data_IF_558867754211
#
_entry.id   IF_558867754211
#
_cell.length_a   1.000
_cell.length_b   1.000
_cell.length_c   1.000
_cell.angle_alpha   90.00
_cell.angle_beta   90.00
_cell.angle_gamma   90.00
#
_symmetry.space_group_name_H-M   'P 1'
#
loop_
_entity.id
_entity.type
_entity.pdbx_description
1 polymer ?
#
# COMPACT_ATOMS: atom_id res chain seq x y z
N UNK A 1 89.99 19.98 -17.57
CA UNK A 1 88.98 18.36 -17.25
C UNK A 1 88.30 17.78 -15.82
N UNK A 2 87.26 17.21 -15.90
CA UNK A 2 86.05 17.06 -14.86
C UNK A 2 84.85 17.80 -14.43
N UNK A 3 84.26 17.85 -15.24
CA UNK A 3 82.52 17.26 -15.11
C UNK A 3 81.55 18.03 -13.86
N UNK A 4 80.56 18.64 -14.23
CA UNK A 4 79.44 18.87 -12.98
C UNK A 4 78.52 17.70 -12.88
N UNK A 5 78.16 17.73 -11.96
CA UNK A 5 77.27 16.68 -11.79
C UNK A 5 75.64 17.62 -12.01
N UNK A 6 74.79 17.23 -12.77
CA UNK A 6 73.04 17.55 -12.25
C UNK A 6 72.44 17.44 -11.51
N UNK A 7 71.95 18.01 -10.21
CA UNK A 7 71.22 16.88 -9.35
C UNK A 7 69.37 16.93 -9.90
N UNK A 8 69.12 15.93 -9.84
CA UNK A 8 67.32 15.39 -10.05
C UNK A 8 66.77 16.00 -9.27
N UNK A 9 65.60 16.90 -9.19
CA UNK A 9 64.75 17.27 -8.20
C UNK A 9 63.78 15.61 -8.63
N UNK A 10 63.30 15.54 -7.52
CA UNK A 10 61.64 14.31 -7.77
C UNK A 10 60.68 14.96 -7.04
N UNK A 11 59.98 14.98 -7.98
CA UNK A 11 58.49 14.97 -7.65
C UNK A 11 57.79 14.71 -6.58
N UNK A 12 57.33 15.65 -5.66
CA UNK A 12 56.58 15.00 -4.54
C UNK A 12 54.86 15.65 -4.88
N UNK A 13 54.49 14.40 -5.43
CA UNK A 13 53.05 14.38 -5.47
C UNK A 13 52.41 15.05 -4.38
N UNK A 14 51.23 15.74 -4.48
CA UNK A 14 50.17 16.03 -3.67
C UNK A 14 49.25 15.65 -3.59
N UNK A 15 49.38 14.73 -2.20
CA UNK A 15 48.07 14.00 -1.84
C UNK A 15 47.01 14.96 -1.24
N UNK A 16 46.19 15.28 -1.89
CA UNK A 16 44.83 15.78 -1.37
C UNK A 16 44.09 14.92 -0.89
N UNK A 17 43.69 14.73 0.55
CA UNK A 17 42.90 14.33 1.58
C UNK A 17 41.84 14.48 1.24
N UNK A 18 40.56 14.20 0.26
CA UNK A 18 39.05 14.13 -0.01
C UNK A 18 38.64 13.28 1.05
N UNK A 19 38.59 14.23 2.26
CA UNK A 19 37.55 13.58 3.38
C UNK A 19 36.21 13.72 2.47
N UNK A 20 36.16 12.10 1.87
CA UNK A 20 34.38 11.71 1.32
C UNK A 20 33.55 12.16 2.79
N UNK A 21 32.61 13.96 3.26
CA UNK A 21 31.90 13.32 4.26
C UNK A 21 31.15 12.36 3.80
N UNK A 22 31.24 10.85 4.21
CA UNK A 22 29.62 9.63 4.17
C UNK A 22 28.92 10.64 5.11
N UNK A 23 27.61 11.11 4.29
CA UNK A 23 26.69 12.03 4.67
C UNK A 23 25.94 10.61 5.55
N UNK A 24 25.65 10.49 6.76
CA UNK A 24 24.67 9.24 7.15
C UNK A 24 23.61 9.44 6.41
N UNK A 25 22.98 8.29 5.41
CA UNK A 25 21.66 8.49 4.90
C UNK A 25 20.38 8.99 5.55
N UNK A 26 20.20 10.68 5.94
CA UNK A 26 19.01 10.98 6.65
C UNK A 26 18.49 9.76 7.22
N UNK A 27 17.76 9.03 8.51
CA UNK A 27 16.81 7.93 8.31
C UNK A 27 15.83 8.52 7.60
N UNK A 28 15.47 7.42 6.84
CA UNK A 28 13.87 7.60 5.91
C UNK A 28 13.16 7.36 7.02
N UNK A 29 12.35 7.81 7.88
CA UNK A 29 11.13 7.69 8.51
C UNK A 29 10.27 7.34 7.73
N UNK A 30 9.68 6.37 7.97
CA UNK A 30 8.49 6.25 7.32
C UNK A 30 7.06 6.47 7.77
N UNK A 31 7.78 7.19 8.73
CA UNK A 31 6.73 7.94 9.70
C UNK A 31 5.48 6.83 9.96
N UNK A 32 5.93 5.68 10.46
CA UNK A 32 4.96 4.44 10.92
C UNK A 32 5.45 4.54 12.52
N UNK A 33 4.34 5.35 13.61
CA UNK A 33 4.73 5.49 14.89
C UNK A 33 4.43 4.11 15.47
N UNK A 34 3.73 3.02 14.84
CA UNK A 34 3.03 2.13 15.90
C UNK A 34 3.03 0.80 14.59
N UNK A 35 3.36 -0.50 15.06
CA UNK A 35 3.04 -1.42 14.13
C UNK A 35 2.21 -2.71 15.33
N UNK A 36 1.20 -3.22 14.96
CA UNK A 36 -0.03 -3.23 16.17
C UNK A 36 -0.17 -4.78 15.17
N UNK A 37 0.37 -6.25 15.76
CA UNK A 37 0.25 -7.16 14.82
C UNK A 37 -1.10 -7.99 15.68
N UNK A 38 -1.76 -8.41 14.86
CA UNK A 38 -2.87 -9.19 14.89
C UNK A 38 -3.21 -10.57 15.20
N UNK A 39 -2.64 -10.79 14.20
CA UNK A 39 -2.19 -12.93 13.73
C UNK A 39 -1.05 -13.24 13.75
N UNK A 40 -0.73 -14.04 13.88
CA UNK A 40 0.61 -15.04 13.29
C UNK A 40 -0.02 -16.47 13.29
N UNK A 41 0.33 -16.75 11.91
CA UNK A 41 0.28 -18.39 11.94
C UNK A 41 1.52 -18.58 11.48
N UNK A 42 2.12 -19.57 12.11
CA UNK A 42 3.10 -19.94 11.76
C UNK A 42 3.28 -22.01 12.16
N UNK A 43 3.43 -22.42 11.21
CA UNK A 43 3.55 -22.68 9.69
C UNK A 43 2.13 -22.01 9.35
N UNK A 44 1.91 -21.31 7.96
CA UNK A 44 0.85 -21.34 7.58
C UNK A 44 0.37 -22.44 6.04
N UNK A 45 -0.28 -22.26 5.20
CA UNK A 45 -0.59 -23.00 4.35
C UNK A 45 -0.52 -24.71 4.77
N UNK A 46 -1.19 -24.95 5.78
CA UNK A 46 -1.29 -26.54 6.67
C UNK A 46 -0.27 -26.65 6.86
N UNK A 47 1.31 -26.16 6.87
CA UNK A 47 2.49 -26.75 7.44
C UNK A 47 3.01 -27.40 5.61
N UNK A 48 3.06 -26.86 4.85
CA UNK A 48 3.55 -27.29 3.46
C UNK A 48 5.12 -26.69 3.28
N UNK A 49 5.63 -27.27 2.91
CA UNK A 49 7.12 -26.96 2.71
C UNK A 49 7.74 -27.00 1.64
N UNK A 50 8.26 -26.06 0.91
CA UNK A 50 8.95 -26.02 -0.54
C UNK A 50 10.31 -26.28 -0.50
N UNK A 51 10.64 -27.59 -1.41
CA UNK A 51 12.04 -28.04 -1.56
C UNK A 51 12.69 -25.92 -1.37
N UNK A 52 14.17 -26.34 -0.60
CA UNK A 52 14.70 -25.25 -0.53
C UNK A 52 14.75 -23.97 -0.20
N UNK A 53 13.40 -23.71 0.25
CA UNK A 53 12.64 -21.99 0.73
C UNK A 53 12.27 -22.91 2.43
N UNK A 54 11.49 -24.27 2.60
CA UNK A 54 11.06 -24.68 3.68
C UNK A 54 9.57 -23.96 3.80
N UNK A 55 9.48 -23.75 4.96
CA UNK A 55 7.63 -23.29 5.49
C UNK A 55 7.43 -21.93 5.50
N UNK A 56 6.82 -21.66 5.39
CA UNK A 56 5.82 -19.70 5.31
C UNK A 56 5.08 -19.55 6.51
N UNK A 57 5.42 -18.44 7.13
CA UNK A 57 4.32 -17.93 8.18
C UNK A 57 3.74 -16.46 7.27
N UNK A 58 2.20 -16.33 8.21
CA UNK A 58 1.34 -15.42 7.97
C UNK A 58 1.39 -14.50 9.05
N UNK A 59 1.48 -13.09 8.84
CA UNK A 59 1.63 -11.88 9.54
C UNK A 59 0.46 -11.12 9.62
N UNK A 60 -0.53 -10.78 10.19
CA UNK A 60 -1.56 -9.83 9.83
C UNK A 60 -1.46 -8.80 10.74
N UNK A 61 -1.64 -7.57 9.88
CA UNK A 61 -1.94 -6.33 11.32
C UNK A 61 -2.22 -4.95 11.00
N UNK A 62 -1.86 -4.23 11.44
CA UNK A 62 -2.46 -2.72 11.48
C UNK A 62 -1.41 -1.39 11.95
N UNK A 63 -0.60 -0.78 10.72
CA UNK A 63 -0.01 -0.17 10.79
C UNK A 63 -0.51 1.01 11.23
N UNK A 64 -0.33 2.00 12.02
CA UNK A 64 -0.42 3.52 12.29
C UNK A 64 1.27 4.04 11.80
N UNK A 65 0.43 5.56 11.06
CA UNK A 65 1.43 6.56 10.40
C UNK A 65 0.95 7.92 11.00
N UNK A 66 2.42 9.25 10.47
CA UNK A 66 1.88 10.33 10.37
C UNK A 66 2.60 10.90 9.39
N UNK A 67 2.22 12.00 8.66
CA UNK A 67 2.19 12.54 7.48
C UNK A 67 2.63 13.83 8.14
N UNK A 68 3.99 14.80 7.97
CA UNK A 68 3.96 15.97 7.59
C UNK A 68 3.29 17.42 6.89
N UNK A 69 1.88 17.56 7.32
CA UNK A 69 1.29 18.49 5.98
C UNK A 69 2.50 19.60 5.63
N UNK A 70 3.81 19.84 6.53
CA UNK A 70 4.56 20.90 5.88
C UNK A 70 5.54 20.90 5.01
N UNK A 71 5.51 19.19 5.30
CA UNK A 71 6.75 18.66 3.88
C UNK A 71 6.69 18.89 2.83
N UNK A 72 7.36 19.34 1.81
CA UNK A 72 7.37 19.56 0.28
C UNK A 72 6.33 18.34 -0.42
N UNK A 73 7.48 16.80 0.23
CA UNK A 73 6.91 15.95 -0.70
C UNK A 73 5.42 15.24 -0.35
N UNK A 74 4.58 16.47 0.46
CA UNK A 74 3.18 15.56 1.10
C UNK A 74 2.48 17.07 0.38
N UNK A 75 2.81 17.78 -0.34
CA UNK A 75 2.48 19.13 -0.73
C UNK A 75 0.94 18.77 -1.87
N UNK A 76 1.44 16.89 -2.42
CA UNK A 76 0.70 17.06 -3.59
C UNK A 76 -0.73 16.01 -2.68
N UNK A 77 -0.38 15.86 -1.94
CA UNK A 77 -2.26 15.41 -0.99
C UNK A 77 -3.16 16.45 -0.80
N UNK A 78 -4.37 15.94 -1.24
CA UNK A 78 -5.36 17.42 -1.45
C UNK A 78 -5.89 17.31 0.02
N UNK A 79 -5.91 18.58 0.34
CA UNK A 79 -6.81 18.99 1.70
C UNK A 79 -5.51 18.97 2.81
N UNK A 80 -4.33 17.99 2.72
CA UNK A 80 -3.69 17.93 3.59
C UNK A 80 -3.57 18.91 4.97
N UNK A 81 -3.06 20.12 4.75
CA UNK A 81 -2.53 21.33 4.87
C UNK A 81 -4.48 21.93 6.05
N UNK A 82 -5.17 21.48 5.33
CA UNK A 82 -6.33 20.87 6.54
C UNK A 82 -7.10 19.96 7.44
N UNK A 83 -6.35 18.96 7.33
CA UNK A 83 -6.28 17.65 7.93
C UNK A 83 -5.94 18.10 8.95
N UNK A 84 -6.90 17.51 10.28
CA UNK A 84 -6.95 17.66 11.85
C UNK A 84 -5.33 16.94 12.11
N UNK A 85 -4.91 17.65 13.05
CA UNK A 85 -3.27 17.45 13.31
C UNK A 85 -3.23 16.90 14.67
N UNK A 86 -1.96 16.31 15.51
CA UNK A 86 -2.06 15.60 16.41
C UNK A 86 -1.16 16.88 17.43
N UNK A 87 -0.89 16.17 18.61
CA UNK A 87 0.08 17.61 19.20
C UNK A 87 1.25 17.81 18.75
N UNK A 88 2.08 16.70 17.77
CA UNK A 88 3.15 16.61 17.06
C UNK A 88 2.89 17.76 16.20
N UNK A 89 1.62 18.18 15.36
CA UNK A 89 1.52 18.95 14.37
C UNK A 89 1.37 18.04 12.97
N UNK A 90 1.03 16.36 13.36
CA UNK A 90 1.73 15.94 12.44
C UNK A 90 0.08 15.04 11.84
N UNK A 91 -0.67 14.95 10.50
CA UNK A 91 -1.84 14.24 10.27
C UNK A 91 -1.63 12.74 10.32
N UNK A 92 -2.45 12.00 11.43
CA UNK A 92 -2.13 10.60 11.19
C UNK A 92 -3.11 9.85 10.61
N UNK A 93 -2.70 8.63 10.24
CA UNK A 93 -3.15 7.55 9.31
C UNK A 93 -3.16 6.27 9.80
N UNK A 94 -3.77 5.54 9.31
CA UNK A 94 -3.82 4.19 9.60
C UNK A 94 -4.29 2.84 8.47
N UNK A 95 -3.21 1.71 8.65
CA UNK A 95 -4.15 0.83 7.20
C UNK A 95 -3.53 -0.74 7.66
N UNK A 96 -4.36 -1.43 7.27
CA UNK A 96 -4.52 -2.89 7.46
C UNK A 96 -2.79 -3.78 6.64
N UNK A 97 -1.99 -4.54 7.03
CA UNK A 97 -1.36 -5.31 6.47
C UNK A 97 -1.60 -6.46 6.69
N UNK A 98 -1.14 -7.22 5.93
CA UNK A 98 -1.21 -9.17 5.52
C UNK A 98 0.38 -9.44 4.91
N UNK A 99 1.23 -9.95 5.40
CA UNK A 99 2.41 -10.49 5.50
C UNK A 99 2.85 -12.29 4.78
N UNK A 100 2.93 -12.96 4.25
CA UNK A 100 3.48 -13.76 3.51
C UNK A 100 4.85 -14.36 3.79
N UNK A 101 5.80 -14.42 4.55
CA UNK A 101 7.20 -14.65 4.16
C UNK A 101 7.77 -15.64 4.41
N UNK A 102 8.94 -16.83 4.30
CA UNK A 102 9.56 -18.17 4.51
C UNK A 102 9.71 -17.88 6.17
N UNK A 103 10.04 -18.29 7.07
CA UNK A 103 10.65 -18.14 8.48
C UNK A 103 11.47 -18.21 8.74
N UNK A 104 12.31 -19.39 7.97
CA UNK A 104 13.81 -18.51 7.60
C UNK A 104 14.10 -17.76 5.93
N UNK A 105 14.31 -16.65 6.87
CA UNK A 105 14.62 -15.46 5.82
C UNK A 105 16.36 -15.73 5.10
N UNK A 106 17.14 -16.41 5.45
CA UNK A 106 17.85 -17.00 4.62
C UNK A 106 17.84 -17.51 3.43
N UNK A 107 17.31 -18.53 3.71
CA UNK A 107 16.74 -19.21 2.32
C UNK A 107 15.21 -18.58 1.37
N UNK A 108 14.93 -17.53 1.62
CA UNK A 108 14.08 -16.43 1.43
C UNK A 108 14.97 -16.16 -0.58
N UNK A 109 13.96 -15.59 -0.93
CA UNK A 109 14.45 -14.56 -2.30
C UNK A 109 15.45 -13.38 -2.60
N UNK A 110 14.87 -12.60 -1.04
CA UNK A 110 15.07 -11.63 -0.91
C UNK A 110 14.85 -10.22 -1.71
N UNK A 111 13.39 -10.75 -1.43
CA UNK A 111 12.70 -9.77 -3.00
C UNK A 111 11.13 -9.78 -2.10
N UNK A 112 10.42 -8.76 -2.52
CA UNK A 112 9.27 -8.48 -1.75
C UNK A 112 8.61 -8.54 -3.23
N UNK A 113 7.15 -9.41 -3.12
CA UNK A 113 6.07 -9.00 -3.58
C UNK A 113 4.97 -8.33 -3.10
N UNK A 114 4.56 -7.09 -3.71
CA UNK A 114 3.87 -6.04 -3.00
C UNK A 114 2.84 -5.57 -4.30
N UNK A 115 1.51 -6.01 -3.15
CA UNK A 115 0.21 -5.78 -4.26
C UNK A 115 -0.50 -4.75 -3.55
N UNK A 116 -0.92 -3.20 -4.19
CA UNK A 116 -2.13 -2.19 -3.38
C UNK A 116 -2.83 -2.95 -3.68
N UNK A 117 -4.14 -3.72 -2.65
CA UNK A 117 -5.28 -4.12 -2.82
C UNK A 117 -6.35 -3.69 -3.83
N UNK A 118 -7.08 -4.27 -4.50
CA UNK A 118 -8.16 -3.55 -5.35
C UNK A 118 -9.46 -3.44 -4.47
N UNK A 119 -9.73 -2.46 -4.09
CA UNK A 119 -10.89 -1.97 -3.03
C UNK A 119 -10.54 -2.68 -1.93
N UNK A 120 -9.82 -2.95 -1.55
CA UNK A 120 -8.86 -3.86 -0.10
C UNK A 120 -9.00 -5.35 -0.37
N UNK A 121 -9.65 -5.81 -1.52
CA UNK A 121 -9.40 -7.22 -2.27
C UNK A 121 -8.13 -7.79 -2.97
N UNK A 122 -7.98 -8.57 -2.64
CA UNK A 122 -6.40 -9.37 -2.80
C UNK A 122 -6.56 -9.71 -4.52
N UNK A 123 -5.50 -9.22 -5.35
CA UNK A 123 -5.91 -10.02 -7.36
C UNK A 123 -4.45 -10.47 -7.17
N UNK A 124 -3.53 -10.45 -6.81
CA UNK A 124 -2.49 -11.70 -7.06
C UNK A 124 -2.51 -13.61 -7.51
N UNK A 125 -3.91 -13.93 -7.01
CA UNK A 125 -3.92 -15.35 -7.65
C UNK A 125 -4.01 -15.86 -8.62
N UNK A 126 -3.61 -14.58 -10.00
CA UNK A 126 -3.08 -15.37 -11.54
C UNK A 126 -1.78 -15.49 -11.46
N UNK A 127 -1.17 -14.16 -11.45
CA UNK A 127 0.31 -14.12 -11.11
C UNK A 127 1.12 -15.27 -10.33
N UNK A 128 0.29 -15.54 -9.05
CA UNK A 128 1.02 -16.52 -8.11
C UNK A 128 0.83 -17.96 -8.53
N UNK A 129 -0.33 -17.85 -9.62
CA UNK A 129 -0.63 -19.27 -9.70
C UNK A 129 -1.48 -19.79 -8.51
N UNK A 130 -2.25 -19.49 -7.88
CA UNK A 130 -2.85 -20.37 -6.90
C UNK A 130 -4.34 -19.56 -6.69
N UNK A 131 -5.30 -19.51 -6.14
CA UNK A 131 -6.85 -19.80 -6.54
C UNK A 131 -7.18 -18.36 -5.95
N UNK A 132 -6.34 -17.95 -5.23
CA UNK A 132 -6.77 -16.16 -4.58
C UNK A 132 -7.10 -16.21 -3.88
N UNK A 133 -7.97 -14.77 -3.38
CA UNK A 133 -8.88 -14.26 -2.60
C UNK A 133 -8.02 -13.67 -1.35
N UNK A 134 -8.41 -13.06 -0.22
CA UNK A 134 -8.05 -12.49 0.63
C UNK A 134 -7.33 -13.32 1.99
N UNK A 135 -7.47 -14.17 2.07
CA UNK A 135 -6.41 -14.85 3.13
C UNK A 135 -5.41 -15.88 2.39
N UNK A 136 -4.32 -15.55 1.76
CA UNK A 136 -3.68 -15.91 0.47
C UNK A 136 -2.84 -17.53 1.46
N UNK A 137 -2.57 -17.13 2.80
CA UNK A 137 -2.20 -18.70 3.77
C UNK A 137 -3.29 -19.24 3.76
N UNK A 138 -4.71 -19.71 3.83
CA UNK A 138 -5.44 -20.30 3.99
C UNK A 138 -5.56 -21.68 2.89
N UNK A 139 -4.62 -21.33 1.71
CA UNK A 139 -4.71 -22.62 0.90
C UNK A 139 -3.97 -23.61 1.06
N UNK A 140 -4.45 -25.03 1.61
CA UNK A 140 -3.77 -26.32 1.98
C UNK A 140 -3.43 -27.43 0.77
N UNK A 141 -3.81 -27.18 -0.11
CA UNK A 141 -4.06 -28.37 -1.07
C UNK A 141 -2.70 -28.40 -1.82
N UNK A 142 -2.08 -29.90 -1.48
CA UNK A 142 -0.50 -30.12 -2.00
C UNK A 142 -0.26 -29.51 -3.15
N UNK A 143 -1.12 -30.24 -4.33
CA UNK A 143 -1.52 -29.99 -5.52
C UNK A 143 -1.60 -28.51 -6.28
N UNK A 144 -2.22 -27.71 -5.29
CA UNK A 144 -1.93 -26.01 -5.63
C UNK A 144 -0.74 -25.70 -5.06
N UNK A 145 -0.38 -25.83 -3.99
CA UNK A 145 0.97 -25.32 -3.48
C UNK A 145 2.65 -25.40 -4.25
N UNK A 146 2.31 -27.31 -4.58
CA UNK A 146 3.39 -27.85 -5.18
C UNK A 146 3.87 -27.01 -6.57
N UNK A 147 2.32 -26.15 -7.11
CA UNK A 147 2.75 -25.55 -8.64
C UNK A 147 2.47 -23.91 -8.36
N UNK A 148 2.03 -23.53 -7.34
CA UNK A 148 2.86 -21.99 -6.61
C UNK A 148 3.98 -21.48 -7.80
N UNK A 149 3.72 -20.02 -7.47
CA UNK A 149 5.23 -19.04 -8.39
C UNK A 149 5.83 -19.02 -7.66
N UNK A 150 5.18 -17.86 -6.74
CA UNK A 150 6.33 -16.75 -5.51
C UNK A 150 6.76 -17.80 -4.53
N UNK A 151 5.82 -18.74 -3.62
CA UNK A 151 6.54 -19.55 -2.74
C UNK A 151 7.46 -20.32 -2.91
N UNK A 152 7.55 -21.15 -4.08
CA UNK A 152 8.60 -21.86 -4.30
C UNK A 152 9.89 -21.01 -4.34
N UNK A 153 9.77 -20.01 -5.03
CA UNK A 153 11.04 -18.92 -4.94
C UNK A 153 11.87 -18.46 -3.72
N UNK A 154 10.66 -18.53 -2.69
CA UNK A 154 11.14 -17.76 -1.18
C UNK A 154 11.09 -16.21 -1.41
N UNK A 155 10.00 -15.35 -2.15
CA UNK A 155 9.25 -14.35 -2.08
C UNK A 155 8.61 -14.23 -1.10
N UNK A 156 8.82 -12.54 -0.06
CA UNK A 156 7.78 -12.27 0.94
C UNK A 156 6.99 -11.79 0.04
N UNK A 157 6.02 -11.89 0.23
CA UNK A 157 4.39 -11.03 -0.42
C UNK A 157 3.79 -9.93 1.23
N UNK A 158 3.40 -9.07 0.50
CA UNK A 158 2.84 -8.07 1.52
C UNK A 158 1.93 -7.43 0.67
N UNK A 159 0.59 -7.30 1.79
CA UNK A 159 -0.49 -6.39 1.17
C UNK A 159 -0.65 -5.56 1.86
N UNK A 160 -0.95 -4.03 1.48
CA UNK A 160 -1.78 -2.92 2.55
C UNK A 160 -2.78 -2.33 1.98
N UNK A 161 -3.29 -1.86 3.10
CA UNK A 161 -4.96 -0.95 2.45
C UNK A 161 -4.08 0.57 1.99
N UNK A 162 -5.07 0.83 0.97
CA UNK A 162 -4.49 1.64 0.39
C UNK A 162 -6.09 2.93 0.41
N UNK A 163 -6.90 1.89 -0.46
CA UNK A 163 -8.45 2.61 -0.83
C UNK A 163 -9.60 2.80 0.39
N UNK A 164 -9.61 3.61 0.77
CA UNK A 164 -10.81 4.09 1.60
C UNK A 164 -11.74 4.23 0.89
N UNK A 165 -12.01 3.75 0.10
CA UNK A 165 -13.54 3.09 -0.57
C UNK A 165 -13.71 1.48 -0.13
N UNK A 166 -12.95 1.06 0.07
CA UNK A 166 -12.47 -0.54 0.69
C UNK A 166 -13.40 -0.58 1.63
N UNK A 167 -13.99 0.21 2.47
CA UNK A 167 -14.89 0.64 3.43
C UNK A 167 -13.80 0.46 4.94
N UNK A 168 -14.48 -0.09 5.88
CA UNK A 168 -14.10 -0.17 7.38
C UNK A 168 -14.18 -1.15 8.21
N UNK A 169 -14.37 -2.26 7.27
CA UNK A 169 -14.81 -3.60 7.82
C UNK A 169 -13.40 -4.12 7.74
N UNK A 170 -12.90 -5.02 8.40
CA UNK A 170 -11.50 -5.94 8.08
C UNK A 170 -11.84 -7.60 7.93
N UNK A 171 -13.30 -7.69 8.05
CA UNK A 171 -13.86 -9.05 7.86
C UNK A 171 -12.86 -10.17 6.90
N UNK A 172 -12.76 -10.94 6.81
CA UNK A 172 -12.52 -11.79 5.59
C UNK A 172 -10.86 -11.30 5.55
N UNK A 173 -9.90 -10.55 6.05
CA UNK A 173 -8.58 -10.27 5.36
C UNK A 173 -8.60 -9.02 4.65
N UNK A 174 -9.60 -8.35 4.27
CA UNK A 174 -9.95 -7.09 3.39
C UNK A 174 -9.62 -6.06 4.43
N UNK A 175 -8.06 -5.50 3.21
CA UNK A 175 -7.55 -4.57 4.06
C UNK A 175 -7.34 -3.01 3.16
N UNK A 176 -8.19 -2.90 4.57
CA UNK A 176 -8.32 -1.20 4.20
C UNK A 176 -7.50 0.30 4.68
N UNK A 177 -7.59 1.12 4.57
CA UNK A 177 -7.22 2.65 5.45
C UNK A 177 -8.32 3.29 5.67
N UNK A 178 -7.55 3.99 7.21
CA UNK A 178 -8.30 5.16 7.65
C UNK A 178 -7.15 6.32 7.82
N UNK A 179 -8.36 7.34 6.70
CA UNK A 179 -8.23 8.28 6.80
C UNK A 179 -8.78 9.44 7.84
N UNK A 180 -8.15 10.65 8.17
CA UNK A 180 -9.12 11.66 8.84
C UNK A 180 -9.90 12.13 7.64
N UNK A 181 -11.20 13.45 8.22
CA UNK A 181 -11.97 13.98 7.55
C UNK A 181 -11.57 16.04 7.51
N UNK A 182 -10.58 16.21 6.40
CA UNK A 182 -10.27 17.66 6.46
C UNK A 182 -11.32 18.71 6.55
N UNK A 183 -10.86 19.73 7.73
CA UNK A 183 -11.62 20.46 7.63
C UNK A 183 -11.63 21.87 7.64
N UNK A 184 -12.84 22.61 7.50
CA UNK A 184 -12.77 24.54 6.59
C UNK A 184 -11.93 25.32 7.87
N UNK A 185 -12.02 26.10 7.78
CA UNK A 185 -11.01 27.28 8.83
C UNK A 185 -12.50 27.20 10.19
N UNK A 186 -13.33 27.33 9.52
CA UNK A 186 -14.56 27.15 10.88
C UNK A 186 -14.98 26.00 11.14
N UNK A 187 -14.34 25.24 11.43
CA UNK A 187 -14.01 23.77 11.49
C UNK A 187 -14.74 22.59 11.21
N UNK A 188 -15.96 23.17 10.07
CA UNK A 188 -16.87 22.34 9.90
C UNK A 188 -16.11 21.45 8.59
N UNK A 189 -16.77 20.07 8.57
CA UNK A 189 -16.03 18.78 7.63
C UNK A 189 -16.09 19.23 6.04
N UNK A 190 -15.11 19.15 5.36
CA UNK A 190 -15.10 19.08 3.93
C UNK A 190 -15.84 17.39 3.44
N UNK A 191 -16.80 17.78 3.27
CA UNK A 191 -17.29 16.48 2.39
C UNK A 191 -18.45 17.19 1.12
N UNK A 192 -18.51 15.96 0.52
CA UNK A 192 -19.08 16.34 -0.74
C UNK A 192 -20.05 15.41 -1.45
N UNK A 193 -20.75 15.24 -2.36
CA UNK A 193 -21.10 14.47 -3.44
C UNK A 193 -19.76 13.61 -3.69
N UNK A 194 -20.18 11.95 -3.83
CA UNK A 194 -18.67 11.33 -4.42
C UNK A 194 -19.41 11.15 -5.50
N UNK A 195 -18.78 10.77 -6.94
CA UNK A 195 -19.58 10.39 -8.40
C UNK A 195 -18.88 9.08 -8.11
N UNK A 196 -19.71 7.91 -8.97
CA UNK A 196 -19.24 6.48 -8.84
C UNK A 196 -19.72 6.00 -10.63
N UNK A 197 -18.66 5.28 -10.90
CA UNK A 197 -18.48 4.56 -12.11
C UNK A 197 -18.92 3.49 -11.87
N UNK A 198 -20.10 2.64 -12.59
CA UNK A 198 -20.08 1.18 -12.67
C UNK A 198 -20.39 0.82 -13.72
N UNK A 199 -19.92 -0.07 -13.95
CA UNK A 199 -19.75 -0.88 -15.31
C UNK A 199 -20.73 -2.00 -15.03
N UNK A 200 -21.93 -2.18 -15.74
CA UNK A 200 -22.66 -3.65 -15.56
C UNK A 200 -23.66 -3.78 -16.61
N UNK A 201 -24.01 -4.88 -17.04
CA UNK A 201 -24.31 -5.56 -18.42
C UNK A 201 -25.95 -5.70 -18.16
N UNK A 202 -26.41 -5.27 -17.30
CA UNK A 202 -28.01 -5.38 -16.38
C UNK A 202 -27.97 -4.48 -15.37
N UNK A 203 -29.31 -5.29 -14.91
CA UNK A 203 -29.40 -4.66 -13.16
C UNK A 203 -29.11 -5.57 -12.50
N UNK A 204 -28.11 -4.97 -11.85
CA UNK A 204 -27.27 -5.11 -10.27
C UNK A 204 -27.42 -4.60 -9.42
N UNK A 205 -27.31 -5.23 -8.22
CA UNK A 205 -26.88 -4.15 -6.94
C UNK A 205 -25.76 -3.82 -6.81
N UNK A 206 -25.51 -2.51 -6.24
CA UNK A 206 -24.24 -1.95 -6.45
C UNK A 206 -24.08 -1.41 -4.91
N UNK A 207 -23.28 -1.91 -4.16
CA UNK A 207 -23.04 -1.53 -2.67
C UNK A 207 -21.88 0.03 -2.73
N UNK A 208 -22.36 1.12 -2.67
CA UNK A 208 -21.51 2.39 -2.74
C UNK A 208 -20.98 2.35 -1.97
N UNK A 209 -19.58 2.95 -2.09
CA UNK A 209 -18.34 3.49 -1.66
C UNK A 209 -18.72 4.38 -0.47
N UNK A 210 -19.90 5.55 -0.60
CA UNK A 210 -20.50 6.40 0.32
C UNK A 210 -21.37 6.25 0.54
N UNK A 211 -22.18 6.39 1.84
CA UNK A 211 -24.03 6.47 1.87
C UNK A 211 -24.43 7.27 0.93
N UNK A 212 -25.54 6.74 0.62
CA UNK A 212 -26.17 7.83 -0.04
C UNK A 212 -26.52 8.68 0.77
N UNK A 213 -26.64 10.66 0.23
CA UNK A 213 -26.82 11.09 1.06
C UNK A 213 -28.40 11.44 1.55
N UNK A 214 -29.33 10.66 0.95
CA UNK A 214 -30.88 10.42 1.22
C UNK A 214 -31.57 8.80 0.94
N UNK A 215 -32.29 8.67 1.29
CA UNK A 215 -33.18 7.17 0.95
C UNK A 215 -34.10 7.82 0.13
N UNK A 216 -34.71 8.91 0.32
CA UNK A 216 -35.85 9.35 0.00
C UNK A 216 -35.67 9.64 -2.04
N UNK A 217 -36.21 8.66 -2.38
CA UNK A 217 -36.38 8.47 -4.40
C UNK A 217 -36.64 9.72 -4.93
N UNK A 218 -37.61 10.59 -3.94
CA UNK A 218 -38.38 11.73 -4.76
C UNK A 218 -36.99 13.13 -5.07
N UNK A 219 -35.62 12.91 -4.34
CA UNK A 219 -34.66 14.00 -4.89
C UNK A 219 -33.93 12.90 -5.97
N UNK A 220 -33.81 12.11 -5.86
CA UNK A 220 -32.63 11.07 -7.26
C UNK A 220 -33.84 11.35 -8.23
N UNK A 221 -32.45 11.91 -9.11
CA UNK A 221 -32.69 11.87 -10.99
C UNK A 221 -31.86 10.84 -11.84
N UNK A 222 -32.74 10.06 -12.39
CA UNK A 222 -31.92 9.16 -13.37
C UNK A 222 -31.98 9.77 -15.21
N UNK A 223 -30.61 9.72 -15.35
CA UNK A 223 -30.70 10.13 -16.63
C UNK A 223 -29.81 8.83 -17.49
N UNK A 224 -30.25 9.33 -18.51
CA UNK A 224 -29.62 8.10 -19.55
C UNK A 224 -29.02 8.99 -20.86
N UNK A 225 -27.46 8.48 -21.41
CA UNK A 225 -26.53 9.30 -22.17
C UNK A 225 -26.04 7.97 -23.11
N UNK A 226 -25.83 8.42 -24.63
CA UNK A 226 -25.34 7.02 -25.11
C UNK A 226 -23.84 7.48 -25.45
N UNK A 227 -23.70 8.61 -25.33
CA UNK A 227 -21.72 8.86 -25.05
C UNK A 227 -21.67 9.48 -23.72
N UNK A 228 -20.39 9.35 -22.97
CA UNK A 228 -19.80 10.30 -21.57
C UNK A 228 -20.16 11.62 -21.65
N UNK A 229 -20.33 12.23 -23.04
CA UNK A 229 -19.84 13.50 -23.10
C UNK A 229 -21.27 14.17 -23.89
N UNK A 230 -22.68 13.38 -24.05
CA UNK A 230 -23.73 13.56 -24.44
C UNK A 230 -24.26 14.72 -23.60
N UNK A 231 -25.42 15.37 -23.88
CA UNK A 231 -26.47 15.72 -22.38
C UNK A 231 -27.18 15.04 -22.26
N UNK A 232 -27.30 14.97 -20.87
CA UNK A 232 -28.31 13.96 -20.12
C UNK A 232 -29.16 14.31 -20.27
N UNK A 233 -30.14 13.20 -21.36
CA UNK A 233 -31.96 13.45 -21.20
C UNK A 233 -31.95 12.65 -19.55
N UNK A 234 -32.97 13.47 -19.17
CA UNK A 234 -33.71 13.01 -17.62
C UNK A 234 -34.74 11.65 -18.05
N UNK A 235 -34.81 10.85 -17.47
CA UNK A 235 -35.89 9.42 -17.78
C UNK A 235 -36.79 9.70 -16.39
N UNK A 236 -37.96 9.76 -16.95
CA UNK A 236 -39.06 9.71 -15.91
C UNK A 236 -39.12 8.80 -14.83
N UNK A 237 -39.35 9.63 -13.69
CA UNK A 237 -39.51 8.29 -12.37
C UNK A 237 -41.20 7.30 -12.84
N UNK A 238 -40.92 5.92 -12.35
CA UNK A 238 -42.11 5.42 -12.77
C UNK A 238 -42.86 5.16 -12.02
#
# INVERSE_FOLDING_TARGET
MNASPRSFVPYLIAVVLALATVGSPGMVQAHITKVQITAIETPTFGGYSWPGVGQYEKIVGKAFGEVDPLDPKNAGIVDIERAPRNARGKVEYSFDFYILKPIDLSKGAHKVMYEPPNRGGKTWGNFARMPGGNDPGSVTAPTVLANAFLMPRGYTMVWSGWDKAAGTSTANFNTTITLPIARNPDGSPITGPAYEYIVTSGTSPFTLSYPAATLDKSKATLTHRVRLDDAPIVVPAA
#
